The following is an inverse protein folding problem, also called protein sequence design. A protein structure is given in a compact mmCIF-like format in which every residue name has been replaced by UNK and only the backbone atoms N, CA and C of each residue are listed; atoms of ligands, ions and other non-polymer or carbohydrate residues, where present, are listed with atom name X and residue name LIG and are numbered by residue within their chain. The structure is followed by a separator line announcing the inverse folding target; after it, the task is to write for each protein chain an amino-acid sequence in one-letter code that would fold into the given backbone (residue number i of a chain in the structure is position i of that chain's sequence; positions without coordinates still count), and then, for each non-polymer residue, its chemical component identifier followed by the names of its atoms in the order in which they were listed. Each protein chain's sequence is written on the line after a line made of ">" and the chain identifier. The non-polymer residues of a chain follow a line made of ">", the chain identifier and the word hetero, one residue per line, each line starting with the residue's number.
data_IF_019063611803
#
_entry.id   IF_019063611803
#
_cell.length_a   1.000
_cell.length_b   1.000
_cell.length_c   1.000
_cell.angle_alpha   90.00
_cell.angle_beta   90.00
_cell.angle_gamma   90.00
#
_symmetry.space_group_name_H-M   'P 1'
#
loop_
_entity.id
_entity.type
_entity.pdbx_description
1 polymer ?
#
# COMPACT_ATOMS: atom_id res chain seq x y z
N UNK A 1 30.07 -30.66 32.21
CA UNK A 1 28.52 -30.70 32.46
C UNK A 1 27.83 -29.39 31.80
N UNK A 2 26.98 -29.78 30.94
CA UNK A 2 25.98 -28.81 30.62
C UNK A 2 24.84 -28.50 31.47
N UNK A 3 24.47 -27.52 32.06
CA UNK A 3 23.04 -27.19 32.83
C UNK A 3 22.45 -26.82 31.55
N UNK A 4 20.76 -27.76 31.97
CA UNK A 4 19.70 -27.36 30.78
C UNK A 4 19.34 -25.96 32.01
N UNK A 5 19.50 -25.14 31.34
CA UNK A 5 18.55 -24.07 32.09
C UNK A 5 17.13 -24.55 30.88
N UNK A 6 15.91 -23.90 31.56
CA UNK A 6 14.70 -24.10 31.22
C UNK A 6 14.43 -23.58 30.25
N UNK A 7 14.13 -24.32 29.10
CA UNK A 7 13.27 -23.74 28.01
C UNK A 7 12.00 -23.29 28.05
N UNK A 8 12.49 -22.15 28.38
CA UNK A 8 10.87 -20.79 28.89
C UNK A 8 10.26 -21.22 26.98
N UNK A 9 9.07 -21.51 26.64
CA UNK A 9 8.27 -21.59 25.71
C UNK A 9 8.06 -20.18 25.60
N UNK A 10 8.50 -19.93 24.50
CA UNK A 10 7.96 -18.03 24.45
C UNK A 10 6.55 -18.21 23.84
N UNK A 11 5.36 -17.45 24.82
CA UNK A 11 4.41 -17.46 24.32
C UNK A 11 4.10 -17.14 23.01
N UNK A 12 3.74 -18.03 22.36
CA UNK A 12 2.64 -17.86 20.96
C UNK A 12 1.53 -16.81 21.46
N UNK A 13 1.61 -16.06 21.91
CA UNK A 13 0.69 -15.50 21.46
C UNK A 13 0.31 -14.48 20.14
N UNK A 14 -0.81 -14.85 20.14
CA UNK A 14 -0.98 -14.34 18.72
C UNK A 14 -0.83 -12.78 19.33
N UNK A 15 0.29 -12.45 17.96
CA UNK A 15 0.75 -11.10 18.03
C UNK A 15 -0.38 -10.12 17.04
N UNK A 16 -0.95 -9.26 17.64
CA UNK A 16 -2.55 -8.92 17.24
C UNK A 16 -2.03 -8.14 15.93
N UNK A 17 -1.48 -7.98 14.96
CA UNK A 17 -0.75 -7.43 13.86
C UNK A 17 -2.39 -7.26 13.28
N UNK A 18 -2.36 -5.81 13.14
CA UNK A 18 -3.82 -5.16 12.40
C UNK A 18 -3.65 -5.64 10.85
N UNK A 19 -3.59 -6.59 10.72
CA UNK A 19 -4.27 -7.14 9.17
C UNK A 19 -4.80 -7.02 8.47
N UNK A 20 -5.93 -5.98 8.55
CA UNK A 20 -6.83 -5.29 8.15
C UNK A 20 -6.13 -3.71 7.26
N UNK A 21 -6.58 -4.21 5.91
CA UNK A 21 -6.26 -3.64 4.96
C UNK A 21 -7.70 -2.86 5.39
N UNK A 22 -7.76 -1.08 4.65
CA UNK A 22 -8.51 -0.23 4.45
C UNK A 22 -9.11 -0.62 3.57
N UNK A 23 -10.67 -0.60 3.61
CA UNK A 23 -11.83 -0.57 2.66
C UNK A 23 -11.42 0.87 1.72
N UNK A 24 -11.90 0.87 0.45
CA UNK A 24 -11.13 1.98 -0.47
C UNK A 24 -12.18 2.33 -0.93
N UNK A 25 -12.99 3.19 -0.14
CA UNK A 25 -14.50 3.41 -1.15
C UNK A 25 -14.16 4.94 -1.59
N UNK A 26 -12.85 5.61 -2.20
CA UNK A 26 -13.01 6.50 -2.43
C UNK A 26 -11.83 6.92 -3.69
N UNK A 27 -11.11 7.31 -4.53
CA UNK A 27 -9.91 7.62 -5.07
C UNK A 27 -9.00 8.55 -4.12
N UNK A 28 -8.04 7.97 -4.21
CA UNK A 28 -7.26 8.39 -3.13
C UNK A 28 -6.11 9.50 -3.74
N UNK A 29 -6.25 9.53 -5.11
CA UNK A 29 -5.47 10.40 -6.09
C UNK A 29 -6.07 11.84 -6.40
N UNK A 30 -7.80 11.80 -6.01
CA UNK A 30 -8.42 13.10 -6.07
C UNK A 30 -9.05 13.57 -5.08
N UNK A 31 -8.57 12.90 -3.56
CA UNK A 31 -8.90 13.43 -2.52
C UNK A 31 -7.50 13.97 -1.54
N UNK A 32 -7.18 15.02 -2.06
CA UNK A 32 -6.62 15.72 -1.29
C UNK A 32 -6.30 16.11 0.49
N UNK A 33 -7.78 15.66 0.92
CA UNK A 33 -7.65 16.18 2.37
C UNK A 33 -7.32 15.51 2.78
N UNK A 34 -7.71 14.42 2.66
CA UNK A 34 -7.28 13.06 3.08
C UNK A 34 -5.34 11.92 2.75
N UNK A 35 -5.52 12.52 1.73
CA UNK A 35 -4.30 11.60 1.03
C UNK A 35 -3.26 12.78 0.45
N UNK A 36 -2.36 12.41 0.88
CA UNK A 36 -0.85 13.32 0.56
C UNK A 36 -0.33 12.52 -0.91
N UNK A 37 -0.27 13.19 -1.85
CA UNK A 37 0.07 12.24 -3.03
C UNK A 37 1.37 13.29 -3.59
N UNK A 38 2.21 12.00 -3.74
CA UNK A 38 3.68 12.28 -4.00
C UNK A 38 4.23 12.95 -5.63
N UNK A 39 4.62 13.71 -5.25
CA UNK A 39 5.37 14.11 -6.34
C UNK A 39 6.30 13.66 -7.30
N UNK A 40 6.47 13.53 -9.02
CA UNK A 40 7.01 12.71 -9.51
C UNK A 40 8.66 12.93 -8.96
N UNK A 41 9.33 14.04 -8.53
CA UNK A 41 10.63 13.42 -7.78
C UNK A 41 10.71 12.58 -6.59
N UNK A 42 9.66 12.96 -5.65
CA UNK A 42 9.60 12.14 -4.73
C UNK A 42 9.36 10.66 -4.83
N UNK A 43 8.65 10.56 -6.23
CA UNK A 43 8.60 9.03 -6.33
C UNK A 43 9.72 8.25 -7.03
N UNK A 44 10.44 9.43 -7.57
CA UNK A 44 11.49 8.63 -8.41
C UNK A 44 12.50 8.33 -6.93
N UNK A 45 13.03 9.58 -6.37
CA UNK A 45 13.87 9.05 -5.41
C UNK A 45 13.81 8.32 -4.63
N UNK A 46 12.60 7.29 -4.88
CA UNK A 46 11.85 6.76 -3.94
C UNK A 46 11.35 5.37 -4.73
N UNK A 47 12.03 5.16 -5.94
CA UNK A 47 11.31 4.07 -7.06
C UNK A 47 11.57 2.79 -6.70
N UNK A 48 12.89 2.29 -5.68
CA UNK A 48 13.19 0.07 -5.08
C UNK A 48 12.42 0.07 -4.58
N UNK A 49 11.82 1.07 -3.73
CA UNK A 49 10.92 0.81 -2.45
C UNK A 49 9.37 0.45 -3.24
N UNK A 50 8.90 1.22 -3.60
CA UNK A 50 8.04 1.66 -4.13
C UNK A 50 7.56 0.14 -5.23
N UNK A 51 8.45 0.30 -6.24
CA UNK A 51 8.96 -1.16 -7.02
C UNK A 51 8.16 -2.31 -6.38
N UNK A 52 8.90 -2.34 -5.21
CA UNK A 52 8.85 -3.47 -4.16
C UNK A 52 7.39 -3.81 -4.22
N UNK A 53 7.19 -2.78 -3.18
CA UNK A 53 5.66 -2.66 -2.65
C UNK A 53 4.39 -3.25 -3.52
N UNK A 54 4.74 -2.73 -5.15
CA UNK A 54 3.72 -2.60 -5.64
C UNK A 54 4.21 -4.03 -6.16
N UNK A 55 5.50 -5.10 -6.26
CA UNK A 55 5.58 -6.09 -6.69
C UNK A 55 4.62 -7.08 -5.65
N UNK A 56 4.86 -6.98 -4.22
CA UNK A 56 4.45 -8.34 -3.19
C UNK A 56 2.78 -7.56 -2.82
N UNK A 57 2.48 -6.69 -4.05
CA UNK A 57 0.95 -6.71 -3.86
C UNK A 57 0.38 -7.25 -5.09
N UNK A 58 0.81 -7.27 -6.05
CA UNK A 58 0.46 -8.29 -7.22
C UNK A 58 0.89 -9.72 -7.49
N UNK A 59 1.98 -9.91 -6.27
CA UNK A 59 2.23 -11.60 -6.19
C UNK A 59 1.10 -12.74 -6.32
N UNK A 60 0.74 -12.28 -5.60
CA UNK A 60 -0.81 -13.14 -4.92
C UNK A 60 -1.29 -13.83 -6.31
N UNK A 61 -1.35 -12.76 -7.44
CA UNK A 61 -2.66 -12.78 -8.63
C UNK A 61 -1.82 -13.43 -9.37
N UNK A 62 -0.36 -13.14 -9.59
CA UNK A 62 0.79 -13.39 -10.84
C UNK A 62 1.91 -14.10 -9.94
N UNK A 63 1.73 -15.55 -11.14
CA UNK A 63 3.10 -15.96 -10.93
C UNK A 63 4.23 -15.09 -11.37
N UNK A 64 5.11 -14.56 -11.00
CA UNK A 64 6.21 -13.66 -11.26
C UNK A 64 5.87 -12.62 -11.87
N UNK A 65 5.33 -11.75 -11.37
CA UNK A 65 5.24 -10.65 -11.88
C UNK A 65 6.28 -9.77 -12.39
N UNK A 66 6.74 -9.66 -13.85
CA UNK A 66 7.50 -9.32 -15.06
C UNK A 66 7.07 -7.49 -14.42
N UNK A 67 7.68 -6.42 -13.25
CA UNK A 67 7.50 -5.52 -13.89
C UNK A 67 7.89 -4.53 -14.83
N UNK A 68 8.41 -5.09 -15.77
CA UNK A 68 8.75 -4.41 -16.92
C UNK A 68 7.27 -4.03 -17.31
N UNK A 69 6.43 -4.95 -17.34
CA UNK A 69 4.81 -4.86 -17.91
C UNK A 69 3.94 -4.11 -16.73
N UNK A 70 4.72 -3.12 -15.69
CA UNK A 70 3.69 -2.13 -14.76
C UNK A 70 4.15 -0.60 -15.23
N UNK A 71 3.86 -0.14 -15.24
CA UNK A 71 4.13 1.62 -15.10
C UNK A 71 3.28 2.40 -13.65
N UNK A 72 4.09 2.39 -12.91
CA UNK A 72 3.49 3.23 -11.65
C UNK A 72 3.18 4.83 -12.18
N UNK A 73 2.09 4.96 -11.54
CA UNK A 73 1.92 6.65 -12.24
C UNK A 73 1.71 7.51 -11.38
N UNK A 74 1.30 7.04 -9.88
CA UNK A 74 0.83 7.78 -8.99
C UNK A 74 0.74 7.13 -7.60
N UNK A 75 1.64 7.67 -6.47
CA UNK A 75 1.69 7.02 -5.33
C UNK A 75 0.90 8.24 -4.29
N UNK A 76 0.54 7.76 -2.74
CA UNK A 76 -0.33 8.52 -2.25
C UNK A 76 0.00 7.79 -0.92
N UNK A 77 -0.15 8.37 0.09
CA UNK A 77 -0.38 8.01 1.42
C UNK A 77 -1.23 8.49 2.65
N UNK A 78 -1.59 8.19 3.52
CA UNK A 78 -2.84 8.71 4.30
C UNK A 78 -2.31 10.16 4.90
N UNK A 79 -2.62 10.99 4.89
CA UNK A 79 -2.36 12.25 5.10
C UNK A 79 -2.00 12.56 7.03
N UNK A 80 -2.99 11.10 7.65
CA UNK A 80 -2.91 11.38 9.18
C UNK A 80 -1.68 10.67 9.47
N UNK A 81 -1.42 9.63 8.93
CA UNK A 81 -0.05 8.84 8.84
C UNK A 81 0.98 9.46 8.54
N UNK A 82 0.71 10.66 7.76
CA UNK A 82 2.18 11.21 7.07
C UNK A 82 2.29 12.44 8.26
N UNK A 83 1.57 13.25 8.41
CA UNK A 83 1.43 13.97 9.58
C UNK A 83 1.83 13.63 10.93
N UNK A 84 1.71 12.71 10.97
CA UNK A 84 2.10 11.59 12.38
C UNK A 84 3.30 11.18 12.82
N UNK A 85 3.90 10.93 11.68
CA UNK A 85 4.92 10.52 11.40
C UNK A 85 6.29 11.90 11.55
N UNK A 86 7.57 11.71 11.27
CA UNK A 86 8.45 12.38 11.00
C UNK A 86 8.27 13.49 9.67
N UNK A 87 7.30 13.39 9.32
CA UNK A 87 7.08 13.96 7.63
C UNK A 87 7.91 13.17 6.64
N UNK A 88 8.34 11.76 6.77
CA UNK A 88 9.24 11.31 6.16
C UNK A 88 8.42 9.83 5.12
N UNK A 89 8.39 9.64 3.83
CA UNK A 89 8.07 8.83 2.75
C UNK A 89 8.32 7.37 3.28
N UNK A 90 9.64 6.82 4.39
CA UNK A 90 9.75 5.78 4.63
C UNK A 90 9.32 5.52 6.10
N UNK A 91 8.00 6.48 6.55
CA UNK A 91 7.21 5.68 7.71
C UNK A 91 7.42 4.17 8.04
N UNK A 92 7.41 3.49 8.96
CA UNK A 92 7.42 2.83 9.49
C UNK A 92 6.24 1.96 9.70
N UNK A 93 5.16 2.64 9.76
CA UNK A 93 3.87 2.44 10.01
C UNK A 93 2.94 3.41 8.81
N UNK A 94 2.65 2.82 8.03
CA UNK A 94 2.15 3.87 6.70
C UNK A 94 1.16 2.83 6.12
N UNK A 95 -0.37 3.61 5.47
CA UNK A 95 -0.64 2.93 4.30
C UNK A 95 -0.35 3.83 2.67
N UNK A 96 0.01 2.70 1.89
CA UNK A 96 0.44 3.71 0.36
C UNK A 96 -0.48 2.88 -0.73
N UNK A 97 -0.92 3.85 -1.42
CA UNK A 97 -1.67 3.58 -2.41
C UNK A 97 -1.12 3.98 -3.90
N UNK A 98 -0.91 2.53 -4.87
CA UNK A 98 -0.23 2.82 -5.93
C UNK A 98 -0.89 2.94 -6.69
N UNK A 99 -1.03 3.90 -7.89
CA UNK A 99 -1.54 3.62 -9.00
C UNK A 99 -0.94 3.36 -10.00
N UNK A 100 -1.24 2.22 -10.86
CA UNK A 100 -0.42 1.67 -12.02
C UNK A 100 -1.43 1.34 -13.12
N UNK A 101 -0.61 0.81 -14.40
CA UNK A 101 -1.34 0.29 -15.56
C UNK A 101 -0.24 -0.99 -15.45
N UNK A 102 -1.13 -1.94 -16.28
CA UNK A 102 -0.46 -2.90 -16.30
C UNK A 102 -0.28 -2.91 -17.96
N UNK A 103 0.93 -2.92 -18.61
CA UNK A 103 1.08 -3.15 -20.08
C UNK A 103 1.28 -4.51 -21.08
N UNK A 104 0.82 -5.66 -19.86
CA UNK A 104 0.53 -7.18 -20.48
C UNK A 104 -0.67 -6.64 -21.71
N UNK A 105 0.12 -6.87 -23.15
CA UNK A 105 -0.78 -7.07 -24.10
C UNK A 105 -1.80 -8.27 -24.03
N UNK A 106 -1.70 -9.63 -23.37
CA UNK A 106 -2.60 -10.19 -23.25
C UNK A 106 -3.47 -10.16 -22.08
N UNK A 107 -3.37 -9.24 -21.58
CA UNK A 107 -4.49 -8.90 -20.50
C UNK A 107 -4.57 -7.17 -20.58
N UNK A 108 -4.64 -6.88 -21.75
CA UNK A 108 -5.19 -4.91 -22.28
C UNK A 108 -6.05 -5.53 -23.12
N UNK A 109 -7.25 -6.20 -22.69
CA UNK A 109 -8.71 -5.81 -23.52
C UNK A 109 -9.52 -5.03 -22.15
N UNK A 110 -8.61 -4.74 -21.58
CA UNK A 110 -9.29 -3.39 -20.83
C UNK A 110 -8.65 -2.43 -20.01
N UNK A 111 -7.77 -1.22 -20.37
CA UNK A 111 -6.88 -0.25 -19.84
C UNK A 111 -7.44 0.49 -18.47
N UNK A 112 -6.92 -0.55 -17.68
CA UNK A 112 -7.75 -0.16 -16.11
C UNK A 112 -6.01 0.27 -15.67
N UNK A 113 -6.66 2.06 -15.14
CA UNK A 113 -5.90 2.13 -14.01
C UNK A 113 -6.00 0.75 -12.90
N UNK A 114 -5.41 0.31 -12.62
CA UNK A 114 -5.23 -0.42 -11.18
C UNK A 114 -4.34 0.39 -9.88
N UNK A 115 -5.31 0.14 -8.70
CA UNK A 115 -4.31 0.41 -7.65
C UNK A 115 -4.35 -0.50 -7.03
N UNK A 116 -2.79 -0.44 -6.20
CA UNK A 116 -2.59 -1.28 -4.84
C UNK A 116 -2.66 -0.44 -4.02
N UNK A 117 -2.73 -0.95 -2.68
CA UNK A 117 -2.93 -1.39 -1.17
C UNK A 117 -1.74 -1.42 -0.96
N UNK A 118 -0.85 -0.68 0.30
CA UNK A 118 0.10 -1.49 0.72
C UNK A 118 0.10 -0.98 1.72
N UNK A 119 0.13 -1.25 3.02
CA UNK A 119 0.42 -1.06 4.26
C UNK A 119 1.61 -2.10 5.12
N UNK A 120 2.43 -1.03 5.58
CA UNK A 120 3.80 -1.16 6.41
C UNK A 120 3.25 -1.15 7.87
N UNK A 121 3.91 -1.94 8.50
CA UNK A 121 3.69 -2.11 9.95
C UNK A 121 4.98 -2.10 11.06
N UNK A 122 4.99 -1.88 12.06
CA UNK A 122 6.29 -2.32 12.46
C UNK A 122 5.66 -2.03 14.08
N UNK A 123 5.78 -3.47 14.93
CA UNK A 123 5.60 -3.73 16.29
C UNK A 123 7.07 -3.66 16.99
N UNK A 124 6.92 -2.54 18.05
CA UNK A 124 8.13 -2.71 18.64
C UNK A 124 8.18 -3.47 19.78
N UNK A 125 7.23 -3.95 20.32
CA UNK A 125 7.00 -5.04 21.47
C UNK A 125 7.60 -6.39 21.01
N UNK A 126 7.41 -6.54 19.63
CA UNK A 126 8.40 -8.10 19.22
C UNK A 126 9.33 -8.11 17.99
N UNK A 127 9.39 -6.60 17.79
CA UNK A 127 10.12 -6.39 16.69
C UNK A 127 9.87 -6.74 15.04
N UNK A 128 8.51 -7.38 15.56
CA UNK A 128 8.56 -7.56 13.92
C UNK A 128 7.71 -6.58 12.64
N UNK A 129 8.42 -6.49 11.58
CA UNK A 129 7.44 -6.20 10.57
C UNK A 129 6.77 -6.71 9.41
N UNK A 130 5.44 -6.20 9.01
CA UNK A 130 4.82 -6.50 7.99
C UNK A 130 4.50 -5.77 7.66
N UNK A 131 4.08 -6.58 6.13
CA UNK A 131 3.86 -5.61 4.99
C UNK A 131 2.68 -6.57 4.25
N UNK A 132 1.46 -5.89 3.80
CA UNK A 132 0.30 -6.58 3.48
C UNK A 132 0.01 -5.43 2.36
N UNK A 133 -0.25 -6.36 1.15
CA UNK A 133 -0.66 -6.03 -0.12
C UNK A 133 -2.21 -6.30 -0.55
N UNK A 134 -2.86 -5.44 -1.26
CA UNK A 134 -3.80 -5.89 -2.40
C UNK A 134 -4.02 -5.02 -3.37
N UNK A 135 -4.23 -6.12 -4.16
CA UNK A 135 -4.61 -4.92 -5.64
C UNK A 135 -6.15 -4.93 -5.93
N UNK A 136 -6.35 -3.78 -6.32
CA UNK A 136 -8.10 -3.32 -7.12
C UNK A 136 -8.14 -2.88 -8.69
N UNK A 137 -9.18 -3.42 -8.82
CA UNK A 137 -9.42 -2.61 -10.09
C UNK A 137 -10.20 -1.29 -10.12
N UNK A 138 -10.05 -0.24 -10.50
CA UNK A 138 -10.60 1.45 -10.44
C UNK A 138 -12.34 1.55 -10.88
N UNK A 139 -12.70 -0.05 -11.44
CA UNK A 139 -14.08 -0.25 -11.67
C UNK A 139 -14.83 -0.33 -10.64
N UNK A 140 -14.18 -1.06 -9.89
CA UNK A 140 -14.64 -1.92 -8.52
C UNK A 140 -14.79 -0.43 -7.37
N UNK A 141 -14.61 0.62 -7.39
CA UNK A 141 -14.92 1.74 -6.54
C UNK A 141 -16.06 2.37 -7.07
N UNK A 142 -16.48 2.73 -6.28
CA UNK A 142 -18.33 3.65 -6.17
C UNK A 142 -18.22 5.33 -7.36
N UNK A 143 -18.33 5.01 -8.03
CA UNK A 143 -17.84 6.52 -8.85
C UNK A 143 -19.07 7.23 -8.06
N UNK A 144 -18.14 8.30 -7.44
CA UNK A 144 -18.70 9.80 -6.60
C UNK A 144 -19.32 10.32 -8.42
N UNK A 145 -21.10 10.33 -8.35
CA UNK A 145 -22.02 11.12 -8.86
C UNK A 145 -21.56 12.51 -9.50
N UNK A 146 -21.41 13.04 -10.57
CA UNK A 146 -21.21 14.73 -10.24
C UNK A 146 -21.94 15.72 -9.66
N UNK A 147 -22.84 15.48 -8.90
CA UNK A 147 -23.76 16.12 -8.23
C UNK A 147 -23.17 15.98 -6.91
N UNK A 148 -21.98 15.76 -6.06
CA UNK A 148 -21.68 15.49 -4.69
C UNK A 148 -20.46 16.34 -4.47
N UNK A 149 -20.05 17.11 -5.43
CA UNK A 149 -18.89 18.00 -6.15
C UNK A 149 -19.62 19.91 -5.55
N UNK A 150 -21.27 20.21 -5.54
CA UNK A 150 -21.19 21.40 -5.91
C UNK A 150 -21.87 22.35 -4.73
N UNK A 151 -21.64 20.78 -3.61
CA UNK A 151 -22.69 21.25 -2.17
C UNK A 151 -21.55 21.64 -1.31
N UNK A 152 -20.26 21.92 -1.49
CA UNK A 152 -19.31 22.05 -0.69
C UNK A 152 -18.58 23.35 -0.96
N UNK A 153 -18.60 24.77 -1.04
CA UNK A 153 -18.78 25.72 -1.35
C UNK A 153 -19.07 26.63 0.02
#
# INVERSE_FOLDING_TARGET
>A
MYVDGPVIPWPCLPVLFDTTLPDLTENPFLITKRFCVLTNSERQANDDWITLYLKLAVAPTMMNPDLSTFSILKVAMDAREYANGDGRLNSINATFYLSYKDLCEKRVDKDFDRIAIVKSSYNEESGCFTLLGRNLSIETLPKKRKRDLELGS
#
